data_IF_410477209338
#
_entry.id   IF_410477209338
#
_cell.length_a   1.000
_cell.length_b   1.000
_cell.length_c   1.000
_cell.angle_alpha   90.00
_cell.angle_beta   90.00
_cell.angle_gamma   90.00
#
_symmetry.space_group_name_H-M   'P 1'
#
loop_
_entity.id
_entity.type
_entity.pdbx_description
1 polymer ?
#
# COMPACT_ATOMS: atom_id res chain seq x y z
N UNK A 1 -34.97 53.57 -22.71
CA UNK A 1 -35.22 52.54 -23.71
C UNK A 1 -34.76 51.05 -22.80
N UNK A 2 -35.99 50.04 -22.35
CA UNK A 2 -35.76 49.17 -21.27
C UNK A 2 -35.07 47.82 -21.91
N UNK A 3 -33.84 47.63 -21.81
CA UNK A 3 -32.82 46.32 -21.55
C UNK A 3 -33.76 45.14 -21.11
N UNK A 4 -34.17 44.23 -21.95
CA UNK A 4 -34.06 43.15 -21.42
C UNK A 4 -32.96 41.75 -21.74
N UNK A 5 -32.74 41.23 -20.33
CA UNK A 5 -31.76 40.53 -20.53
C UNK A 5 -32.34 38.91 -21.05
N UNK A 6 -31.40 38.43 -22.08
CA UNK A 6 -32.28 37.21 -22.57
C UNK A 6 -31.14 36.16 -22.39
N UNK A 7 -29.46 36.52 -22.03
CA UNK A 7 -28.63 35.67 -21.71
C UNK A 7 -27.92 35.58 -20.94
N UNK A 8 -26.94 34.74 -19.99
CA UNK A 8 -25.86 35.09 -18.92
C UNK A 8 -24.89 34.06 -19.55
N UNK A 9 -23.88 34.53 -19.85
CA UNK A 9 -22.63 33.92 -20.23
C UNK A 9 -21.24 34.47 -20.14
N UNK A 10 -20.32 33.28 -20.06
CA UNK A 10 -18.91 34.01 -19.52
C UNK A 10 -18.60 34.24 -21.04
N UNK A 11 -17.59 35.51 -21.17
CA UNK A 11 -16.88 35.93 -22.48
C UNK A 11 -15.37 34.92 -22.47
N UNK A 12 -15.22 34.14 -22.90
CA UNK A 12 -14.32 32.75 -22.91
C UNK A 12 -13.15 33.68 -23.74
N UNK A 13 -13.54 34.28 -25.26
CA UNK A 13 -12.66 35.36 -25.96
C UNK A 13 -13.63 36.58 -26.42
N UNK A 14 -12.41 37.38 -26.53
CA UNK A 14 -12.82 38.83 -27.32
C UNK A 14 -12.07 39.06 -28.03
N UNK A 15 -12.48 39.53 -29.24
CA UNK A 15 -11.87 40.03 -30.36
C UNK A 15 -12.16 41.66 -30.55
N UNK A 16 -11.55 42.29 -31.28
CA UNK A 16 -12.00 43.66 -31.54
C UNK A 16 -10.84 43.94 -32.36
N UNK A 17 -11.81 45.01 -33.71
CA UNK A 17 -11.20 45.47 -34.59
C UNK A 17 -11.95 46.72 -35.00
N UNK A 18 -11.42 46.87 -35.56
CA UNK A 18 -12.07 48.75 -36.27
C UNK A 18 -13.62 48.56 -36.64
N UNK A 19 -13.71 47.26 -37.07
CA UNK A 19 -15.11 47.07 -38.21
C UNK A 19 -16.17 45.92 -37.24
N UNK A 20 -15.39 45.28 -36.84
CA UNK A 20 -15.91 44.31 -35.74
C UNK A 20 -15.98 44.04 -34.27
N UNK A 21 -16.64 44.08 -33.47
CA UNK A 21 -16.29 43.32 -32.04
C UNK A 21 -16.86 41.56 -32.08
N UNK A 22 -16.01 40.74 -31.71
CA UNK A 22 -16.54 39.29 -31.63
C UNK A 22 -16.25 39.03 -29.91
N UNK A 23 -17.27 38.03 -29.69
CA UNK A 23 -17.46 37.52 -28.19
C UNK A 23 -17.34 36.01 -28.56
N UNK A 24 -16.78 35.23 -28.49
CA UNK A 24 -16.97 33.88 -27.74
C UNK A 24 -17.71 33.67 -26.01
N UNK A 25 -19.14 33.27 -26.47
CA UNK A 25 -19.72 32.97 -25.23
C UNK A 25 -19.48 31.32 -24.57
N UNK A 26 -19.30 31.13 -23.82
CA UNK A 26 -19.05 29.91 -23.02
C UNK A 26 -20.58 29.98 -22.11
N UNK A 27 -21.50 28.89 -22.32
CA UNK A 27 -22.12 28.54 -21.54
C UNK A 27 -21.91 27.57 -20.40
N UNK A 28 -21.55 27.89 -19.23
CA UNK A 28 -21.06 26.48 -18.35
C UNK A 28 -22.67 25.86 -18.20
N UNK A 29 -23.60 26.34 -18.11
CA UNK A 29 -24.98 25.36 -17.77
C UNK A 29 -24.52 24.07 -18.66
N UNK A 30 -23.87 23.99 -19.85
CA UNK A 30 -24.09 23.41 -20.73
C UNK A 30 -22.63 21.94 -20.03
N UNK A 31 -21.58 22.47 -19.75
CA UNK A 31 -20.56 21.68 -18.91
C UNK A 31 -21.03 21.22 -17.65
N UNK A 32 -21.62 22.18 -16.68
CA UNK A 32 -22.45 21.32 -15.17
C UNK A 32 -23.21 20.60 -15.79
N UNK A 33 -24.22 20.29 -16.65
CA UNK A 33 -24.90 19.38 -16.91
C UNK A 33 -24.12 18.06 -17.81
N UNK A 34 -22.67 18.10 -18.31
CA UNK A 34 -22.15 17.01 -18.13
C UNK A 34 -22.23 16.24 -17.19
N UNK A 35 -21.88 14.96 -17.08
CA UNK A 35 -21.52 14.26 -16.01
C UNK A 35 -19.90 14.15 -16.12
N UNK A 36 -19.96 13.90 -14.28
CA UNK A 36 -18.59 13.81 -14.11
C UNK A 36 -18.29 12.77 -14.41
N UNK A 37 -17.09 12.22 -15.33
CA UNK A 37 -16.38 11.38 -16.22
C UNK A 37 -14.87 11.33 -15.05
N UNK A 38 -15.37 10.38 -13.83
CA UNK A 38 -14.50 9.26 -13.10
C UNK A 38 -13.12 8.55 -13.98
N UNK A 39 -12.29 8.70 -14.21
CA UNK A 39 -11.05 7.76 -14.23
C UNK A 39 -11.47 6.40 -13.90
N UNK A 40 -11.12 5.60 -15.47
CA UNK A 40 -11.61 4.20 -15.04
C UNK A 40 -9.83 3.25 -15.38
N UNK A 41 -10.13 2.17 -14.93
CA UNK A 41 -8.59 1.04 -14.98
C UNK A 41 -8.68 1.09 -16.46
N UNK A 42 -7.75 0.96 -17.04
CA UNK A 42 -7.61 0.60 -18.06
C UNK A 42 -6.40 -0.09 -18.55
N UNK A 43 -5.67 -0.85 -19.59
CA UNK A 43 -4.52 -1.57 -19.58
C UNK A 43 -2.96 -0.39 -20.28
N UNK A 44 -3.30 0.47 -20.78
CA UNK A 44 -2.47 1.86 -20.87
C UNK A 44 -1.84 2.04 -19.47
N UNK A 45 -2.80 2.42 -19.11
CA UNK A 45 -2.63 2.68 -17.72
C UNK A 45 -2.11 2.14 -16.47
N UNK A 46 -2.48 0.83 -16.74
CA UNK A 46 -2.15 -0.27 -15.90
C UNK A 46 -2.41 -1.56 -16.58
N UNK A 47 -0.87 -1.92 -16.88
CA UNK A 47 -0.67 -3.01 -18.15
C UNK A 47 -0.98 -4.23 -17.66
N UNK A 48 -0.64 -4.53 -16.54
CA UNK A 48 -0.86 -5.95 -15.85
C UNK A 48 -1.84 -6.17 -14.71
N UNK A 49 -2.81 -4.85 -14.76
CA UNK A 49 -4.07 -5.30 -14.09
C UNK A 49 -4.54 -6.69 -14.39
N UNK A 50 -5.65 -7.35 -13.57
CA UNK A 50 -6.68 -8.08 -13.42
C UNK A 50 -7.84 -7.77 -14.74
N UNK A 51 -7.90 -8.33 -15.63
CA UNK A 51 -9.08 -8.13 -16.65
C UNK A 51 -10.66 -7.29 -15.86
N UNK A 52 -10.83 -8.12 -14.87
CA UNK A 52 -12.06 -8.17 -14.05
C UNK A 52 -12.31 -6.51 -13.79
N UNK A 53 -11.22 -5.69 -13.75
CA UNK A 53 -10.94 -4.41 -12.91
C UNK A 53 -11.36 -3.33 -14.13
N UNK A 54 -10.89 -3.78 -15.49
CA UNK A 54 -10.84 -3.13 -16.57
C UNK A 54 -12.27 -2.37 -16.92
N UNK A 55 -12.08 -0.70 -17.07
CA UNK A 55 -13.38 -0.24 -17.31
C UNK A 55 -14.54 0.18 -16.03
N UNK A 56 -13.89 -0.36 -14.89
CA UNK A 56 -14.38 -0.02 -14.03
C UNK A 56 -14.17 1.02 -13.38
N UNK A 57 -14.71 2.05 -12.34
CA UNK A 57 -13.69 3.39 -11.50
C UNK A 57 -13.05 3.22 -10.80
N UNK A 58 -12.23 3.91 -10.72
CA UNK A 58 -10.63 4.05 -9.88
C UNK A 58 -11.65 5.07 -8.64
N UNK A 59 -11.15 4.37 -7.65
CA UNK A 59 -11.74 4.51 -6.05
C UNK A 59 -11.22 6.56 -5.84
N UNK A 60 -12.60 7.12 -5.72
CA UNK A 60 -12.30 8.12 -5.51
C UNK A 60 -12.80 9.01 -4.12
N UNK A 61 -11.56 8.77 -3.17
CA UNK A 61 -11.56 8.83 -1.68
C UNK A 61 -11.81 10.70 -1.02
N UNK A 62 -12.51 10.98 -0.48
CA UNK A 62 -12.69 12.21 -0.01
C UNK A 62 -12.64 12.06 1.50
N UNK A 63 -12.40 12.92 2.39
CA UNK A 63 -11.64 12.52 3.93
C UNK A 63 -10.93 11.78 4.17
N UNK A 64 -11.58 11.41 5.66
CA UNK A 64 -10.88 10.02 6.52
C UNK A 64 -11.91 8.49 5.70
N UNK A 65 -10.94 7.64 5.01
CA UNK A 65 -11.56 6.32 4.65
C UNK A 65 -11.13 5.02 5.38
N UNK A 66 -11.88 4.50 6.88
CA UNK A 66 -11.39 3.05 7.13
C UNK A 66 -11.47 2.32 6.44
N UNK A 67 -10.28 1.05 6.20
CA UNK A 67 -10.36 -0.58 5.77
C UNK A 67 -10.96 0.17 4.45
N UNK A 68 -10.48 0.68 3.45
CA UNK A 68 -10.88 0.49 2.17
C UNK A 68 -9.84 -0.50 1.27
N UNK A 69 -10.96 -1.55 0.61
CA UNK A 69 -9.93 -2.79 0.13
C UNK A 69 -9.04 -1.89 -1.33
N UNK A 70 -7.96 -1.65 -1.13
CA UNK A 70 -7.69 -1.53 -2.84
C UNK A 70 -7.22 -2.89 -3.50
N UNK A 71 -7.40 -1.91 -4.91
CA UNK A 71 -7.86 -2.69 -6.35
C UNK A 71 -6.13 -2.70 -6.31
N UNK A 72 -5.75 -4.35 -6.64
CA UNK A 72 -4.36 -4.91 -7.50
C UNK A 72 -4.45 -4.40 -9.03
N UNK A 73 -3.37 -3.58 -9.26
CA UNK A 73 -2.74 -3.13 -10.55
C UNK A 73 -1.93 -3.94 -11.22
N UNK A 74 -1.16 -4.43 -10.13
CA UNK A 74 0.07 -5.26 -10.61
C UNK A 74 0.46 -6.25 -9.89
N UNK A 75 -0.11 -6.99 -9.66
CA UNK A 75 -0.11 -8.61 -8.61
C UNK A 75 1.46 -8.61 -8.61
N UNK A 76 2.03 -8.96 -9.66
CA UNK A 76 3.68 -9.57 -9.82
C UNK A 76 4.41 -8.49 -9.10
N UNK A 77 4.03 -7.26 -8.99
CA UNK A 77 5.04 -5.99 -8.13
C UNK A 77 4.53 -5.76 -6.79
N UNK A 78 3.35 -6.85 -6.82
CA UNK A 78 2.54 -5.84 -5.43
C UNK A 78 2.01 -4.41 -4.95
N UNK A 79 1.36 -3.95 -6.67
CA UNK A 79 1.19 -2.96 -6.82
C UNK A 79 -0.44 -2.45 -6.33
N UNK A 80 -1.09 -1.79 -5.26
CA UNK A 80 -2.47 -1.93 -4.75
C UNK A 80 -3.04 -0.36 -5.01
N UNK A 81 -3.52 0.13 -5.98
CA UNK A 81 -4.36 1.26 -6.04
C UNK A 81 -5.42 1.81 -5.10
N UNK A 82 -5.23 2.20 -4.21
CA UNK A 82 -6.76 2.91 -3.30
C UNK A 82 -7.07 4.01 -3.97
N UNK A 83 -6.68 4.87 -4.56
CA UNK A 83 -7.73 6.26 -4.21
C UNK A 83 -6.99 7.19 -6.13
N UNK A 84 -7.95 7.83 -6.42
CA UNK A 84 -7.81 8.08 -7.98
C UNK A 84 -6.95 9.59 -8.20
N UNK A 85 -5.53 9.65 -7.61
CA UNK A 85 -4.53 10.57 -7.68
C UNK A 85 -3.80 10.77 -9.13
N UNK A 86 -5.01 10.31 -9.79
CA UNK A 86 -3.95 10.37 -11.40
C UNK A 86 -4.26 12.24 -11.61
N UNK A 87 -5.17 12.70 -11.27
CA UNK A 87 -5.38 14.65 -11.56
C UNK A 87 -4.88 14.75 -10.68
N UNK A 88 -4.03 16.08 -10.53
CA UNK A 88 -3.77 16.91 -10.02
C UNK A 88 -3.43 17.03 -8.68
N UNK A 89 -3.83 15.95 -7.56
CA UNK A 89 -4.16 16.33 -6.44
C UNK A 89 -3.66 14.35 -5.94
N UNK A 90 -3.02 14.80 -4.93
CA UNK A 90 -2.35 13.35 -3.68
C UNK A 90 -3.26 12.71 -2.91
N UNK A 91 -3.33 11.84 -2.63
CA UNK A 91 -4.07 11.55 -1.90
C UNK A 91 -3.31 12.08 -0.03
N UNK A 92 -4.08 12.23 0.80
CA UNK A 92 -3.31 13.05 2.10
C UNK A 92 -2.31 12.29 2.63
N UNK A 93 -2.75 10.74 3.68
CA UNK A 93 -1.68 9.94 4.16
C UNK A 93 -2.57 9.11 4.41
N UNK A 94 -1.57 7.41 4.38
CA UNK A 94 -2.01 6.12 5.12
C UNK A 94 -2.02 6.23 6.25
N UNK A 95 -3.29 6.07 7.03
CA UNK A 95 -2.73 6.21 8.48
C UNK A 95 -2.67 4.18 9.11
N UNK A 96 -2.84 2.96 8.19
CA UNK A 96 -2.98 1.86 8.41
C UNK A 96 -2.76 0.91 7.31
N UNK A 97 -2.09 0.00 6.66
CA UNK A 97 -2.48 -1.19 6.14
C UNK A 97 -2.75 -2.84 6.76
N UNK A 98 -3.50 -3.22 6.45
CA UNK A 98 -3.84 -4.28 7.07
C UNK A 98 -3.99 -5.79 6.23
N UNK A 99 -3.22 -6.48 6.24
CA UNK A 99 -3.23 -7.73 5.46
C UNK A 99 -4.16 -8.65 6.60
N UNK A 100 -5.19 -9.34 6.06
CA UNK A 100 -5.89 -10.60 7.01
C UNK A 100 -6.00 -10.15 8.19
N UNK A 101 -6.59 -8.63 8.47
CA UNK A 101 -6.77 -7.93 9.94
C UNK A 101 -5.65 -7.95 10.97
N UNK A 102 -4.58 -8.49 10.34
CA UNK A 102 -3.34 -8.32 11.01
C UNK A 102 -2.33 -6.61 10.09
N UNK A 103 -2.09 -6.20 11.47
CA UNK A 103 -1.65 -4.04 10.60
C UNK A 103 -0.37 -4.48 10.17
N UNK A 104 0.43 -3.85 9.60
CA UNK A 104 1.50 -3.79 8.87
C UNK A 104 2.14 -2.52 9.32
N UNK A 105 3.71 -2.58 9.36
CA UNK A 105 4.43 -1.38 9.06
C UNK A 105 4.98 -0.72 8.20
N UNK A 106 5.15 0.44 7.56
CA UNK A 106 5.34 0.98 6.34
C UNK A 106 6.62 1.06 6.73
N UNK A 107 6.62 1.37 5.64
CA UNK A 107 8.54 1.02 5.18
C UNK A 107 9.41 -0.34 5.54
N UNK A 108 8.91 -1.10 6.32
CA UNK A 108 9.40 -2.69 6.48
C UNK A 108 8.25 -3.63 5.93
N UNK A 109 7.07 -3.27 5.41
CA UNK A 109 6.40 -4.30 4.46
C UNK A 109 5.86 -3.65 3.76
N UNK A 110 5.08 -2.71 3.30
CA UNK A 110 5.13 -1.72 2.26
C UNK A 110 5.58 -0.14 2.46
N UNK A 111 5.46 0.30 1.08
CA UNK A 111 5.73 1.71 0.68
C UNK A 111 4.63 2.29 0.45
N UNK A 112 4.34 3.41 0.29
CA UNK A 112 3.16 4.11 0.03
C UNK A 112 3.37 5.40 -1.46
N UNK A 113 3.26 5.32 -2.31
CA UNK A 113 3.28 6.43 -3.23
C UNK A 113 1.88 7.47 -3.05
N UNK A 114 1.60 8.50 -2.86
CA UNK A 114 0.74 9.37 -1.79
C UNK A 114 0.23 10.07 -3.69
N UNK A 115 1.55 9.92 -4.73
CA UNK A 115 1.15 10.91 -5.68
C UNK A 115 0.18 10.21 -6.45
N UNK A 116 0.99 8.62 -6.24
CA UNK A 116 -0.11 7.53 -7.13
C UNK A 116 -1.15 6.71 -6.44
N UNK A 117 -0.86 7.25 -5.28
CA UNK A 117 -1.78 6.62 -4.55
C UNK A 117 -2.25 5.11 -4.68
N UNK A 118 -0.38 4.83 -4.34
CA UNK A 118 -0.36 3.32 -4.88
C UNK A 118 0.63 2.95 -2.93
N UNK A 119 -0.18 1.81 -2.87
CA UNK A 119 0.64 0.69 -1.63
C UNK A 119 1.51 -0.59 -2.36
N UNK A 120 2.84 -0.33 -2.60
CA UNK A 120 3.42 -1.18 -2.76
C UNK A 120 3.93 -2.01 -1.99
N UNK A 121 4.00 -3.44 -2.21
CA UNK A 121 4.45 -4.53 -0.93
C UNK A 121 6.05 -4.72 -0.97
N UNK A 122 6.60 -4.82 -0.58
CA UNK A 122 8.24 -5.26 -0.68
C UNK A 122 8.31 -6.74 -0.79
N UNK A 123 8.40 -7.12 -1.79
CA UNK A 123 8.93 -8.40 -2.41
C UNK A 123 9.88 -9.71 -2.00
N UNK A 124 10.77 -8.46 -1.69
CA UNK A 124 12.15 -9.30 -1.02
C UNK A 124 12.04 -9.52 0.43
N UNK A 125 10.93 -8.61 0.84
CA UNK A 125 11.18 -8.92 2.36
C UNK A 125 12.56 -8.10 2.99
N UNK A 126 11.71 -7.42 4.43
CA UNK A 126 12.76 -6.16 4.59
C UNK A 126 12.74 -6.31 5.98
N UNK A 127 13.61 -7.24 6.44
CA UNK A 127 13.98 -7.96 8.10
C UNK A 127 14.99 -7.26 9.16
N UNK A 128 14.53 -6.90 10.21
CA UNK A 128 15.43 -5.98 10.96
C UNK A 128 15.95 -6.83 12.14
N UNK A 129 17.47 -7.08 12.28
CA UNK A 129 17.76 -7.81 13.32
C UNK A 129 18.01 -6.97 14.29
N UNK A 130 17.53 -6.85 15.61
CA UNK A 130 18.23 -5.56 16.96
C UNK A 130 18.86 -7.15 17.44
N UNK A 131 20.18 -6.49 18.27
CA UNK A 131 21.12 -6.94 19.21
C UNK A 131 20.42 -7.48 20.43
N UNK A 132 20.03 -8.45 20.85
CA UNK A 132 19.83 -8.77 22.17
C UNK A 132 18.14 -8.69 21.79
N UNK A 133 17.21 -8.81 21.09
CA UNK A 133 15.68 -8.86 20.54
C UNK A 133 15.52 -9.66 19.67
N UNK A 134 15.98 -10.08 18.32
CA UNK A 134 15.80 -10.98 17.48
C UNK A 134 16.63 -11.49 16.46
N UNK A 135 17.98 -12.13 16.77
CA UNK A 135 19.40 -11.87 16.80
C UNK A 135 19.86 -13.77 17.08
N UNK A 136 19.06 -14.47 17.77
CA UNK A 136 19.51 -16.01 18.23
C UNK A 136 18.89 -16.50 17.51
N UNK A 137 19.42 -18.32 17.16
CA UNK A 137 18.65 -19.22 16.82
C UNK A 137 19.21 -20.52 17.56
N UNK A 138 19.16 -21.36 18.61
CA UNK A 138 19.16 -21.99 18.91
C UNK A 138 19.08 -23.37 18.34
N UNK A 139 19.76 -24.41 18.13
CA UNK A 139 19.67 -25.64 17.53
C UNK A 139 20.30 -26.61 18.16
N UNK A 140 19.75 -27.90 17.95
CA UNK A 140 20.75 -29.25 18.15
C UNK A 140 21.04 -30.31 17.27
N UNK A 141 22.11 -30.58 17.19
CA UNK A 141 22.79 -31.48 15.96
C UNK A 141 23.25 -32.86 17.03
N UNK A 142 22.58 -33.03 18.13
CA UNK A 142 22.61 -34.36 18.71
C UNK A 142 23.94 -34.61 19.59
N UNK A 143 24.16 -33.67 19.92
CA UNK A 143 25.22 -33.15 21.46
C UNK A 143 25.43 -32.06 21.72
N UNK A 144 23.86 -31.65 22.18
CA UNK A 144 23.88 -30.84 22.51
C UNK A 144 23.49 -29.40 22.16
N UNK A 145 23.20 -28.14 22.81
CA UNK A 145 22.36 -26.83 22.36
C UNK A 145 24.09 -26.37 22.03
N UNK A 146 23.10 -25.62 20.96
CA UNK A 146 24.04 -24.87 19.83
C UNK A 146 23.10 -23.44 19.80
N UNK A 147 24.03 -22.18 19.57
CA UNK A 147 23.25 -21.12 19.52
C UNK A 147 24.16 -20.04 17.90
N UNK A 148 23.80 -19.52 17.47
CA UNK A 148 24.24 -19.05 16.61
C UNK A 148 23.72 -17.65 16.41
N UNK A 149 24.80 -16.36 16.36
CA UNK A 149 23.74 -14.90 16.97
C UNK A 149 24.07 -14.11 15.35
N UNK A 150 22.99 -13.67 15.05
CA UNK A 150 22.90 -12.75 14.18
C UNK A 150 23.67 -11.28 14.02
N UNK A 151 24.26 -11.02 13.02
CA UNK A 151 24.82 -9.53 12.99
C UNK A 151 23.70 -8.65 13.14
N UNK A 152 23.65 -7.66 14.00
CA UNK A 152 22.42 -6.31 14.20
C UNK A 152 22.37 -5.36 12.65
N UNK A 153 20.88 -5.40 12.36
CA UNK A 153 20.86 -4.58 10.86
C UNK A 153 19.68 -4.88 10.12
N UNK A 154 19.77 -4.23 8.85
CA UNK A 154 18.26 -4.67 8.13
C UNK A 154 18.76 -5.39 6.65
N UNK A 155 17.75 -6.40 6.24
CA UNK A 155 18.04 -7.93 5.96
C UNK A 155 17.34 -7.49 4.44
N UNK A 156 17.55 -7.90 3.06
CA UNK A 156 16.65 -8.24 2.31
C UNK A 156 16.62 -10.12 2.51
N UNK A 157 15.56 -10.78 2.21
CA UNK A 157 15.28 -11.99 2.11
C UNK A 157 16.56 -12.89 1.70
N UNK A 158 17.03 -12.76 1.10
CA UNK A 158 18.49 -13.25 0.37
C UNK A 158 19.77 -13.05 1.49
N UNK A 159 19.84 -11.82 1.91
CA UNK A 159 20.93 -11.64 2.66
C UNK A 159 20.28 -12.23 4.22
N UNK A 160 18.80 -12.36 4.39
CA UNK A 160 19.16 -12.93 6.03
C UNK A 160 19.36 -14.73 5.82
N UNK A 161 18.60 -15.18 4.58
CA UNK A 161 19.15 -16.66 4.66
C UNK A 161 20.53 -16.83 4.57
N UNK A 162 21.28 -15.69 3.95
CA UNK A 162 23.04 -16.09 3.66
C UNK A 162 23.50 -15.96 4.86
N UNK A 163 23.29 -14.69 5.87
CA UNK A 163 23.61 -15.03 7.46
C UNK A 163 23.21 -15.49 8.58
N UNK A 164 22.09 -16.03 8.18
CA UNK A 164 21.36 -17.33 9.09
C UNK A 164 22.52 -18.64 8.83
N UNK A 165 22.72 -18.81 7.24
CA UNK A 165 23.24 -19.99 6.93
C UNK A 165 25.14 -19.95 7.75
N UNK A 166 25.19 -18.61 7.39
CA UNK A 166 26.73 -18.50 7.72
C UNK A 166 26.90 -18.90 9.50
N UNK A 167 25.83 -17.74 9.89
CA UNK A 167 25.99 -18.19 11.63
C UNK A 167 25.70 -19.55 11.71
N UNK A 168 25.18 -20.49 11.56
CA UNK A 168 24.86 -21.79 11.89
C UNK A 168 26.12 -22.88 11.43
N UNK A 169 26.16 -22.55 10.10
CA UNK A 169 27.50 -23.23 10.05
C UNK A 169 29.15 -22.88 10.82
N UNK A 170 28.66 -21.61 11.64
CA UNK A 170 30.28 -21.44 12.78
C UNK A 170 29.83 -22.04 13.99
N UNK A 171 28.29 -22.06 14.21
CA UNK A 171 28.39 -22.51 15.65
C UNK A 171 28.27 -23.83 15.84
N UNK A 172 27.60 -24.88 14.60
CA UNK A 172 27.56 -26.22 14.30
C UNK A 172 28.16 -27.19 13.51
N UNK A 173 28.62 -28.37 13.54
CA UNK A 173 29.34 -29.00 12.25
C UNK A 173 28.67 -29.30 11.10
N UNK A 174 26.98 -29.41 11.06
CA UNK A 174 26.23 -29.20 9.75
C UNK A 174 26.65 -28.57 8.55
N UNK A 175 26.35 -29.23 7.84
CA UNK A 175 26.38 -28.04 6.37
C UNK A 175 24.75 -27.67 6.37
N UNK A 176 24.69 -26.39 6.69
CA UNK A 176 23.00 -25.28 6.35
C UNK A 176 23.03 -25.41 5.27
N UNK A 177 21.97 -25.29 4.62
CA UNK A 177 21.27 -24.42 3.56
C UNK A 177 19.67 -23.77 4.11
N UNK A 178 20.08 -22.88 4.27
CA UNK A 178 18.76 -21.66 4.21
C UNK A 178 18.54 -20.86 3.11
N UNK A 179 16.73 -21.05 2.86
CA UNK A 179 16.57 -20.22 1.21
C UNK A 179 15.11 -20.38 1.66
N UNK A 180 14.57 -19.80 0.90
CA UNK A 180 12.72 -19.84 1.07
C UNK A 180 12.50 -20.92 -0.06
N UNK A 181 11.36 -21.50 0.12
CA UNK A 181 10.43 -22.80 -0.36
C UNK A 181 9.60 -21.97 -1.95
N UNK A 182 10.61 -23.17 -3.02
CA UNK A 182 10.09 -23.21 -4.08
C UNK A 182 10.76 -22.01 -5.50
N UNK A 183 11.80 -22.76 -6.38
CA UNK A 183 11.78 -22.45 -7.32
C UNK A 183 10.57 -23.22 -7.93
N UNK A 184 9.80 -23.53 -9.08
CA UNK A 184 10.11 -21.95 -10.22
C UNK A 184 9.04 -20.75 -9.86
N UNK A 185 7.60 -21.46 -9.13
CA UNK A 185 6.86 -19.64 -8.82
C UNK A 185 7.26 -18.56 -8.01
N UNK A 186 7.76 -17.79 -8.37
CA UNK A 186 8.30 -16.20 -7.88
C UNK A 186 6.93 -15.70 -7.32
N UNK A 187 7.03 -15.18 -5.96
CA UNK A 187 7.91 -15.15 -4.97
C UNK A 187 7.80 -16.45 -4.02
N UNK A 188 9.32 -16.34 -3.77
CA UNK A 188 8.89 -17.54 -2.30
C UNK A 188 8.47 -16.60 -0.97
N UNK A 189 7.70 -18.41 -0.72
CA UNK A 189 6.86 -18.14 0.29
C UNK A 189 7.19 -18.08 1.87
N UNK A 190 7.59 -18.96 2.36
CA UNK A 190 8.14 -19.61 3.21
C UNK A 190 9.95 -19.72 3.90
N UNK A 191 10.29 -19.44 4.86
CA UNK A 191 12.39 -19.75 5.24
C UNK A 191 12.04 -21.44 5.17
N UNK A 192 12.94 -21.94 4.79
CA UNK A 192 13.69 -23.17 4.66
C UNK A 192 15.00 -23.25 5.79
N UNK A 193 15.23 -24.13 6.60
CA UNK A 193 16.20 -24.67 7.56
C UNK A 193 16.71 -25.94 7.00
N UNK A 194 17.51 -26.07 6.43
CA UNK A 194 18.07 -27.48 5.93
C UNK A 194 19.56 -27.85 6.20
N UNK A 195 19.44 -29.11 7.01
CA UNK A 195 20.77 -29.70 6.84
C UNK A 195 21.47 -30.39 6.18
N UNK A 196 22.44 -30.72 5.85
CA UNK A 196 23.10 -31.58 5.18
C UNK A 196 21.88 -33.20 4.47
N UNK A 197 22.63 -33.89 3.57
CA UNK A 197 21.61 -34.79 3.61
C UNK A 197 22.66 -36.22 5.13
N UNK A 198 21.08 -36.52 5.52
CA UNK A 198 21.47 -37.49 6.65
C UNK A 198 21.61 -36.72 8.03
N UNK A 199 22.18 -35.41 8.04
CA UNK A 199 22.40 -34.86 9.23
C UNK A 199 20.39 -34.36 9.63
N UNK A 200 20.57 -34.88 11.01
CA UNK A 200 19.20 -34.62 11.65
C UNK A 200 19.61 -34.01 12.83
N UNK A 201 18.53 -32.57 12.77
CA UNK A 201 19.10 -31.59 13.99
C UNK A 201 17.90 -31.21 14.52
N UNK A 202 17.44 -30.12 15.39
CA UNK A 202 16.34 -29.88 16.24
C UNK A 202 16.78 -28.23 16.21
N UNK A 203 15.31 -27.42 15.80
CA UNK A 203 15.16 -25.86 16.21
C UNK A 203 14.55 -25.81 17.54
N UNK A 204 15.85 -25.36 18.67
CA UNK A 204 15.02 -24.85 19.98
C UNK A 204 14.10 -23.62 20.03
N UNK A 205 13.17 -23.44 19.11
CA UNK A 205 12.35 -22.24 19.21
C UNK A 205 11.80 -22.43 20.78
N UNK A 206 11.84 -22.69 21.34
CA UNK A 206 11.05 -22.67 22.93
C UNK A 206 11.84 -22.77 23.49
N UNK A 207 12.21 -24.20 24.24
CA UNK A 207 13.11 -24.43 24.88
C UNK A 207 14.42 -24.39 25.11
N UNK A 208 15.08 -23.34 23.88
CA UNK A 208 16.44 -22.64 23.87
C UNK A 208 17.04 -22.19 25.22
N UNK A 209 18.03 -21.40 24.97
CA UNK A 209 18.84 -20.61 25.94
C UNK A 209 18.11 -19.37 25.72
N UNK A 210 17.53 -19.09 23.88
CA UNK A 210 17.20 -17.66 24.15
C UNK A 210 15.71 -18.04 23.19
N UNK A 211 15.21 -19.00 23.62
CA UNK A 211 13.67 -19.80 23.30
C UNK A 211 12.93 -19.20 24.02
N UNK A 212 11.56 -19.14 23.79
CA UNK A 212 10.22 -18.47 23.76
C UNK A 212 10.35 -18.37 25.65
N UNK A 213 10.60 -19.22 26.67
CA UNK A 213 10.48 -19.70 28.02
C UNK A 213 11.45 -19.08 29.09
N UNK A 214 12.47 -17.88 28.41
CA UNK A 214 13.28 -17.91 29.38
C UNK A 214 13.89 -16.24 28.92
N UNK A 215 13.96 -16.03 27.67
CA UNK A 215 14.77 -14.71 27.02
C UNK A 215 14.27 -14.19 26.00
N UNK A 216 13.57 -15.18 25.03
CA UNK A 216 12.85 -14.42 23.93
C UNK A 216 13.54 -13.44 22.88
N UNK A 217 15.20 -13.84 22.45
CA UNK A 217 15.76 -12.91 21.94
C UNK A 217 16.24 -14.00 20.09
N UNK A 218 15.15 -15.06 20.57
CA UNK A 218 15.54 -15.68 18.94
C UNK A 218 14.46 -14.84 17.88
N UNK A 219 15.01 -15.50 16.67
CA UNK A 219 14.24 -15.06 15.46
C UNK A 219 13.35 -15.54 14.74
N UNK A 220 13.00 -16.38 15.37
CA UNK A 220 11.60 -17.17 14.69
C UNK A 220 10.47 -16.99 14.48
N UNK A 221 10.09 -16.28 14.96
CA UNK A 221 9.08 -15.55 14.90
C UNK A 221 9.31 -13.97 13.73
N UNK A 222 10.48 -13.94 13.56
CA UNK A 222 10.55 -12.78 12.52
C UNK A 222 10.95 -13.53 10.90
N UNK A 223 10.84 -14.60 10.43
CA UNK A 223 11.65 -15.23 9.76
C UNK A 223 9.73 -16.54 9.66
N UNK A 224 9.11 -16.45 10.31
CA UNK A 224 8.06 -17.03 10.13
C UNK A 224 7.68 -18.00 11.21
N UNK A 225 8.57 -18.85 11.84
CA UNK A 225 8.31 -20.06 12.46
C UNK A 225 7.91 -19.18 13.68
N UNK A 226 6.64 -20.31 14.61
CA UNK A 226 6.00 -20.18 15.75
C UNK A 226 6.93 -21.13 16.93
N UNK A 227 6.77 -20.20 17.92
CA UNK A 227 7.70 -20.55 18.81
C UNK A 227 7.34 -21.48 20.31
N UNK A 228 6.02 -21.70 20.09
CA UNK A 228 5.26 -22.22 21.07
C UNK A 228 5.47 -23.60 21.09
N UNK A 229 6.28 -24.47 20.18
CA UNK A 229 6.90 -26.06 20.12
C UNK A 229 8.37 -25.75 19.95
N UNK A 230 9.16 -26.75 20.23
CA UNK A 230 10.79 -27.25 19.21
C UNK A 230 10.05 -27.71 17.89
N UNK A 231 11.02 -27.30 17.17
CA UNK A 231 11.03 -28.19 15.62
C UNK A 231 11.65 -29.40 16.03
N UNK A 232 11.79 -30.63 16.25
CA UNK A 232 12.79 -31.40 16.51
C UNK A 232 12.98 -32.72 15.59
N UNK A 233 14.16 -33.45 15.17
CA UNK A 233 14.58 -34.48 14.80
C UNK A 233 14.51 -34.80 13.12
N UNK A 234 13.92 -33.50 12.51
CA UNK A 234 13.91 -33.77 11.09
C UNK A 234 15.78 -33.28 10.52
N UNK A 235 15.60 -33.15 9.12
CA UNK A 235 16.88 -32.84 8.33
C UNK A 235 16.56 -31.16 7.91
N UNK A 236 14.99 -30.80 7.59
CA UNK A 236 14.58 -29.90 6.76
C UNK A 236 13.24 -29.04 7.73
N UNK A 237 13.13 -28.25 8.15
CA UNK A 237 12.39 -27.50 8.42
C UNK A 237 11.84 -26.27 7.53
N UNK A 238 10.46 -25.62 7.25
CA UNK A 238 9.70 -25.05 6.80
C UNK A 238 8.81 -24.21 7.81
N UNK A 239 9.10 -22.58 7.43
CA UNK A 239 8.25 -21.89 8.40
C UNK A 239 7.07 -21.84 8.34
N UNK A 240 6.36 -21.87 9.18
CA UNK A 240 4.77 -21.90 9.39
C UNK A 240 3.65 -20.94 8.33
N UNK A 241 4.39 -19.90 8.84
CA UNK A 241 3.65 -18.40 7.85
C UNK A 241 4.53 -17.80 7.07
N UNK A 242 3.79 -17.16 5.87
CA UNK A 242 4.00 -17.11 4.79
C UNK A 242 4.72 -15.20 4.63
N UNK A 243 5.99 -15.18 5.32
CA UNK A 243 6.21 -13.58 5.74
C UNK A 243 6.03 -12.28 4.97
N UNK A 244 6.01 -12.21 3.50
CA UNK A 244 6.55 -11.25 2.62
C UNK A 244 5.17 -11.01 1.72
N UNK A 245 4.58 -12.07 1.04
CA UNK A 245 4.15 -12.32 -0.41
C UNK A 245 2.37 -11.82 -0.18
N UNK A 246 1.62 -11.11 -0.59
CA UNK A 246 0.69 -10.53 -0.83
C UNK A 246 -0.06 -11.63 -1.59
N UNK A 247 -0.57 -12.80 -1.21
CA UNK A 247 -1.67 -14.09 -2.02
C UNK A 247 -2.78 -13.33 -2.44
N UNK A 248 -3.42 -13.68 -3.58
CA UNK A 248 -4.69 -13.38 -4.51
C UNK A 248 -5.62 -13.91 -3.63
N UNK A 249 -5.67 -14.48 -2.34
CA UNK A 249 -6.94 -14.76 -1.35
C UNK A 249 -5.99 -14.17 -0.06
N UNK A 250 -5.38 -13.34 -0.41
CA UNK A 250 -5.53 -12.36 1.26
C UNK A 250 -6.41 -11.28 1.39
N UNK A 251 -6.91 -10.54 2.20
CA UNK A 251 -7.68 -9.48 2.08
C UNK A 251 -6.94 -8.01 2.78
N UNK A 252 -6.58 -7.27 1.73
CA UNK A 252 -5.95 -6.26 2.34
C UNK A 252 -7.04 -4.93 2.42
N UNK A 253 -6.90 -4.23 3.25
CA UNK A 253 -7.28 -3.19 3.73
C UNK A 253 -6.17 -2.03 3.77
N UNK A 254 -6.61 -0.17 3.55
CA UNK A 254 -6.12 0.66 3.60
C UNK A 254 -7.14 1.53 4.47
N UNK A 255 -6.60 2.60 5.61
CA UNK A 255 -6.99 3.26 6.03
C UNK A 255 -6.22 4.40 5.67
N UNK A 256 -6.79 5.90 5.45
CA UNK A 256 -6.34 6.38 4.82
C UNK A 256 -7.12 7.91 4.44
N UNK A 257 -6.21 9.00 4.75
CA UNK A 257 -7.04 10.43 4.05
C UNK A 257 -7.11 10.39 2.60
N UNK A 258 -8.26 10.46 2.14
CA UNK A 258 -8.11 11.15 0.69
C UNK A 258 -7.54 12.27 0.06
N UNK A 259 -8.24 12.84 -1.08
CA UNK A 259 -7.40 14.38 -1.65
C UNK A 259 -7.24 15.20 -0.60
N UNK A 260 -6.36 15.63 -0.97
CA UNK A 260 -5.74 17.17 -0.24
C UNK A 260 -5.65 17.76 -1.21
N UNK A 261 -6.03 19.36 -0.59
CA UNK A 261 -5.99 20.68 -1.18
C UNK A 261 -4.31 20.88 -1.59
N UNK A 262 -4.16 22.21 -2.07
CA UNK A 262 -2.76 22.96 -1.94
C UNK A 262 -2.27 23.14 -0.92
N UNK A 263 -2.67 23.47 0.26
CA UNK A 263 -2.07 23.51 1.43
C UNK A 263 -2.05 22.08 2.15
N UNK A 264 -2.07 20.95 1.60
CA UNK A 264 -2.22 19.98 2.23
C UNK A 264 -3.30 19.45 3.40
N UNK A 265 -4.11 20.28 3.02
CA UNK A 265 -5.52 20.12 4.30
C UNK A 265 -6.76 18.73 3.45
N UNK A 266 -7.20 18.10 3.92
CA UNK A 266 -7.88 17.14 3.99
C UNK A 266 -9.37 17.83 3.13
N UNK A 267 -9.66 17.41 1.58
CA UNK A 267 -11.05 17.82 1.13
C UNK A 267 -11.91 16.80 2.15
N UNK A 268 -12.89 17.08 2.67
CA UNK A 268 -13.93 16.39 3.76
C UNK A 268 -15.01 17.10 3.83
N UNK A 269 -15.41 17.84 3.96
CA UNK A 269 -16.80 18.84 3.52
C UNK A 269 -17.16 19.04 2.24
N UNK A 270 -18.30 18.60 2.07
CA UNK A 270 -19.16 18.97 0.43
C UNK A 270 -18.61 20.31 0.26
N UNK A 271 -18.98 21.42 0.26
CA UNK A 271 -18.12 22.31 -0.48
C UNK A 271 -16.94 22.21 -1.32
N UNK A 272 -15.80 21.68 -0.17
CA UNK A 272 -14.66 21.96 -0.98
C UNK A 272 -14.79 20.67 -1.84
N UNK A 273 -15.42 19.26 -1.92
CA UNK A 273 -15.79 18.03 -2.38
C UNK A 273 -16.39 18.39 -3.84
N UNK A 274 -17.11 19.53 -4.01
CA UNK A 274 -17.86 20.26 -4.75
C UNK A 274 -17.04 21.21 -5.78
N UNK A 275 -15.77 22.27 -5.08
CA UNK A 275 -15.04 22.65 -5.67
C UNK A 275 -13.93 21.98 -6.36
N UNK A 276 -13.51 20.76 -5.97
CA UNK A 276 -12.75 20.40 -6.41
C UNK A 276 -13.28 19.22 -7.72
N UNK A 277 -14.54 18.82 -7.31
CA UNK A 277 -14.88 18.11 -8.81
C UNK A 277 -14.99 18.95 -9.86
N UNK A 278 -15.62 19.88 -9.47
CA UNK A 278 -15.87 21.13 -10.61
C UNK A 278 -14.46 21.59 -11.43
N UNK A 279 -13.24 22.32 -10.38
CA UNK A 279 -11.77 22.28 -11.08
C UNK A 279 -11.35 21.43 -11.65
N UNK A 280 -11.03 20.33 -10.89
CA UNK A 280 -10.21 19.08 -11.70
C UNK A 280 -10.82 18.30 -12.59
N UNK A 281 -12.37 17.80 -12.23
CA UNK A 281 -13.04 16.51 -13.38
C UNK A 281 -13.82 17.66 -14.72
N UNK A 282 -13.85 19.09 -14.32
CA UNK A 282 -14.89 19.99 -15.20
C UNK A 282 -13.99 21.07 -15.89
N UNK A 283 -12.96 21.17 -15.04
CA UNK A 283 -11.87 22.38 -15.43
C UNK A 283 -12.76 23.91 -15.29
N UNK A 284 -13.46 23.82 -14.58
CA UNK A 284 -14.18 25.00 -14.01
C UNK A 284 -13.67 26.37 -12.94
N UNK A 285 -12.80 27.23 -13.44
CA UNK A 285 -12.08 27.51 -11.86
C UNK A 285 -12.83 27.64 -10.80
N UNK A 286 -12.39 28.29 -9.87
CA UNK A 286 -13.53 28.96 -8.53
C UNK A 286 -13.56 30.25 -8.97
N UNK A 287 -13.05 31.11 -9.64
CA UNK A 287 -13.14 32.26 -10.09
C UNK A 287 -14.69 32.54 -10.87
N UNK A 288 -14.93 31.21 -11.92
CA UNK A 288 -15.76 30.77 -12.35
C UNK A 288 -17.13 30.66 -11.71
N UNK A 289 -17.13 29.91 -10.42
CA UNK A 289 -18.08 29.47 -10.06
C UNK A 289 -18.92 30.67 -8.98
N UNK A 290 -20.17 30.65 -9.09
CA UNK A 290 -20.97 31.55 -8.64
C UNK A 290 -21.06 30.77 -7.09
N UNK A 291 -19.61 31.04 -6.26
CA UNK A 291 -19.57 30.79 -5.18
C UNK A 291 -20.60 31.75 -4.15
N UNK A 292 -20.81 32.77 -4.02
CA UNK A 292 -21.69 33.49 -2.91
C UNK A 292 -22.72 33.16 -3.55
N UNK A 293 -23.29 32.87 -5.07
CA UNK A 293 -24.88 32.63 -4.99
C UNK A 293 -25.23 31.10 -4.11
N UNK A 294 -24.25 30.26 -4.42
CA UNK A 294 -24.22 29.12 -3.63
C UNK A 294 -23.86 29.23 -2.01
N UNK A 295 -23.24 29.72 -1.45
CA UNK A 295 -23.66 30.03 0.13
C UNK A 295 -24.80 30.63 0.62
N UNK A 296 -25.56 31.57 -0.93
CA UNK A 296 -26.79 32.18 -0.66
C UNK A 296 -28.50 31.24 -0.07
N UNK A 297 -27.31 30.39 -1.40
CA UNK A 297 -29.06 29.47 -1.74
C UNK A 297 -28.84 28.36 -0.60
N UNK A 298 -27.96 27.59 -0.39
CA UNK A 298 -27.51 27.26 1.23
C UNK A 298 -28.01 27.72 2.26
N UNK A 299 -27.92 28.62 2.64
CA UNK A 299 -28.25 29.53 4.17
C UNK A 299 -29.64 29.76 3.89
N UNK A 300 -30.05 30.36 2.51
CA UNK A 300 -31.53 30.22 2.59
C UNK A 300 -32.80 28.87 2.52
N UNK A 301 -31.57 27.65 2.70
CA UNK A 301 -32.39 26.33 2.45
C UNK A 301 -31.37 25.44 3.48
N UNK A 302 -31.59 25.56 4.73
CA UNK A 302 -30.79 24.75 5.41
C UNK A 302 -31.52 23.26 5.46
N UNK A 303 -32.64 22.90 5.74
CA UNK A 303 -33.33 21.48 5.21
C UNK A 303 -33.36 20.74 3.86
N UNK A 304 -32.21 21.12 3.26
CA UNK A 304 -32.87 20.10 1.70
C UNK A 304 -31.38 19.67 1.41
N UNK A 305 -31.11 18.76 2.02
CA UNK A 305 -30.27 18.14 2.22
C UNK A 305 -29.84 16.40 2.69
#
# INVERSE_FOLDING_TARGET
>A
GDFKEIFTSYIDSKGCSDKKITFQLRDVRKEMNQSIILNKFNTTDYPDIDETFIGKLIPAIFGFRDLTIPIPIDMENQHFKFNDSSIAARSGSVERVEKNDVELIEDTHYYVDLQRSIVTFERDGRFVIVAGVNDEIDFNEGNGDLNATMDPGTYTTAGLCAEIQAKMRAAGAFTYVVGPTDIPATPPKKFTIAAGADEVFSLLWKTGTNGADNTDTNIGMTIGFYDDEDSEGEDNYEADDDMITIQKGDIIKVSCKGFVNSADETIDNGAEIFKYLMNNYKGIQDSELNLDSIYATKSAKPNVL
#
